data_IF_122383258520
#
_entry.id   IF_122383258520
#
_cell.length_a   1.000
_cell.length_b   1.000
_cell.length_c   1.000
_cell.angle_alpha   90.00
_cell.angle_beta   90.00
_cell.angle_gamma   90.00
#
_symmetry.space_group_name_H-M   'P 1'
#
loop_
_entity.id
_entity.type
_entity.pdbx_description
1 polymer ?
#
# COMPACT_ATOMS: atom_id res chain seq x y z
N UNK A 1 -1.64 33.40 3.27
CA UNK A 1 -1.17 32.65 1.96
C UNK A 1 -1.52 33.71 1.01
N UNK A 2 -0.67 33.57 0.15
CA UNK A 2 -1.09 34.22 -1.02
C UNK A 2 -1.39 33.60 -2.00
N UNK A 3 -3.13 33.73 -2.15
CA UNK A 3 -4.05 33.12 -3.55
C UNK A 3 -3.19 33.06 -4.44
N UNK A 4 -3.23 32.35 -5.78
CA UNK A 4 -2.61 32.87 -7.03
C UNK A 4 -3.64 33.58 -7.87
N UNK A 5 -3.21 34.39 -8.84
CA UNK A 5 -3.88 35.06 -9.65
C UNK A 5 -4.19 34.09 -11.05
N UNK A 6 -5.42 34.45 -11.80
CA UNK A 6 -5.96 33.55 -13.12
C UNK A 6 -4.46 33.53 -13.96
N UNK A 7 -3.52 34.70 -13.82
CA UNK A 7 -2.32 34.53 -14.67
C UNK A 7 -1.58 33.26 -14.44
N UNK A 8 -0.83 33.31 -12.93
CA UNK A 8 -0.32 31.81 -12.67
C UNK A 8 -0.93 30.72 -12.98
N UNK A 9 -2.05 30.64 -13.29
CA UNK A 9 -2.80 29.30 -13.72
C UNK A 9 -2.72 29.17 -15.32
N UNK A 10 -3.08 30.61 -15.95
CA UNK A 10 -2.44 30.57 -17.40
C UNK A 10 -1.42 30.57 -17.33
N UNK A 11 -0.47 31.33 -16.77
CA UNK A 11 1.53 30.35 -17.02
C UNK A 11 1.62 29.02 -17.05
N UNK A 12 1.17 28.47 -16.02
CA UNK A 12 0.92 26.52 -15.59
C UNK A 12 0.69 26.08 -16.45
N UNK A 13 -0.73 26.60 -17.19
CA UNK A 13 -1.32 26.04 -18.57
C UNK A 13 -0.82 25.97 -19.54
N UNK A 14 -0.02 27.11 -20.17
CA UNK A 14 0.94 27.48 -21.16
C UNK A 14 1.93 26.74 -21.01
N UNK A 15 2.99 26.33 -19.95
CA UNK A 15 4.01 25.82 -19.77
C UNK A 15 4.35 24.47 -20.51
N UNK A 16 5.19 25.22 -21.46
CA UNK A 16 6.28 24.00 -22.29
C UNK A 16 6.34 23.26 -21.99
N UNK A 17 7.22 23.31 -20.92
CA UNK A 17 7.90 21.73 -19.83
C UNK A 17 6.91 20.44 -19.35
N UNK A 18 5.47 21.77 -19.06
CA UNK A 18 4.16 20.45 -18.43
C UNK A 18 3.91 19.67 -19.60
N UNK A 19 3.90 20.42 -20.65
CA UNK A 19 2.91 19.89 -22.52
C UNK A 19 3.84 18.44 -22.38
N UNK A 20 5.24 19.12 -22.44
CA UNK A 20 6.61 18.02 -22.88
C UNK A 20 6.00 16.68 -21.31
N UNK A 21 6.01 16.83 -20.11
CA UNK A 21 5.75 16.32 -19.44
C UNK A 21 4.54 15.16 -19.87
N UNK A 22 3.15 15.91 -19.96
CA UNK A 22 1.91 15.12 -20.67
C UNK A 22 2.67 14.15 -21.39
N UNK A 23 2.89 14.73 -22.34
CA UNK A 23 3.28 14.10 -23.81
C UNK A 23 4.12 12.40 -23.31
N UNK A 24 5.10 12.72 -22.16
CA UNK A 24 6.19 11.52 -21.71
C UNK A 24 5.23 10.95 -20.73
N UNK A 25 4.45 11.04 -19.66
CA UNK A 25 3.47 10.45 -19.19
C UNK A 25 2.47 9.80 -20.30
N UNK A 26 1.86 10.60 -20.98
CA UNK A 26 0.67 9.71 -21.95
C UNK A 26 1.01 8.85 -22.90
N UNK A 27 2.14 8.25 -22.73
CA UNK A 27 2.36 7.10 -23.91
C UNK A 27 1.72 5.84 -23.66
N UNK A 28 1.18 5.07 -24.69
CA UNK A 28 0.69 4.26 -24.64
C UNK A 28 1.68 3.21 -24.07
N UNK A 29 1.18 2.52 -23.46
CA UNK A 29 1.85 0.97 -22.67
C UNK A 29 0.65 0.01 -22.52
N UNK A 30 0.96 -0.88 -23.06
CA UNK A 30 0.07 -2.11 -23.08
C UNK A 30 -0.35 -2.58 -21.76
N UNK A 31 0.68 -2.59 -20.85
CA UNK A 31 0.45 -3.34 -19.66
C UNK A 31 -0.35 -2.38 -18.87
N UNK A 32 -0.64 -0.84 -18.95
CA UNK A 32 -1.55 -0.17 -18.37
C UNK A 32 -2.92 -0.42 -18.33
N UNK A 33 -3.02 -1.05 -19.75
CA UNK A 33 -4.34 -1.34 -20.25
C UNK A 33 -4.62 -2.83 -19.57
N UNK A 34 -3.54 -3.94 -19.36
CA UNK A 34 -3.41 -5.03 -19.16
C UNK A 34 -3.87 -5.02 -17.81
N UNK A 35 -3.61 -3.93 -17.04
CA UNK A 35 -3.38 -3.73 -15.59
C UNK A 35 -2.67 -4.31 -14.47
N UNK A 36 -1.17 -4.85 -15.55
CA UNK A 36 -0.32 -5.65 -14.71
C UNK A 36 -0.23 -5.60 -13.40
N UNK A 37 0.20 -3.81 -13.28
CA UNK A 37 0.45 -2.98 -11.79
C UNK A 37 -0.02 -4.20 -10.37
N UNK A 38 -1.33 -4.37 -10.87
CA UNK A 38 -2.29 -4.99 -9.80
C UNK A 38 -2.05 -6.53 -9.72
N UNK A 39 -1.43 -7.40 -10.79
CA UNK A 39 -2.02 -8.98 -10.74
C UNK A 39 -0.55 -9.37 -11.43
N UNK A 40 0.11 -10.01 -10.17
CA UNK A 40 1.10 -11.40 -9.73
C UNK A 40 0.99 -11.92 -11.10
N UNK A 41 0.22 -12.76 -11.49
CA UNK A 41 -0.20 -13.36 -12.43
C UNK A 41 0.27 -12.94 -13.95
N UNK A 42 0.20 -11.73 -14.17
CA UNK A 42 0.70 -11.17 -14.85
C UNK A 42 1.77 -11.25 -15.50
N UNK A 43 3.14 -10.41 -14.33
CA UNK A 43 3.88 -10.46 -14.52
C UNK A 43 5.10 -12.03 -14.58
N UNK A 44 4.08 -12.94 -13.81
CA UNK A 44 4.72 -14.48 -13.97
C UNK A 44 5.13 -14.56 -15.17
N UNK A 45 3.80 -14.08 -15.77
CA UNK A 45 3.85 -14.69 -17.54
C UNK A 45 4.86 -14.39 -18.39
N UNK A 46 5.12 -12.82 -18.32
CA UNK A 46 6.07 -11.95 -18.93
C UNK A 46 7.86 -12.82 -18.51
N UNK A 47 8.04 -12.68 -17.58
CA UNK A 47 8.56 -13.62 -16.67
C UNK A 47 9.23 -14.77 -17.13
N UNK A 48 8.46 -15.57 -17.00
CA UNK A 48 7.98 -17.31 -17.84
C UNK A 48 8.88 -17.45 -19.21
N UNK A 49 8.05 -16.02 -20.11
CA UNK A 49 8.55 -15.58 -21.39
C UNK A 49 10.15 -15.22 -21.33
N UNK A 50 10.81 -14.44 -20.33
CA UNK A 50 11.63 -14.15 -20.43
C UNK A 50 13.07 -15.18 -19.98
N UNK A 51 12.56 -15.48 -19.43
CA UNK A 51 13.60 -16.94 -18.68
C UNK A 51 13.33 -18.14 -19.81
N UNK A 52 12.55 -18.34 -20.55
CA UNK A 52 12.86 -19.53 -21.60
C UNK A 52 13.46 -19.13 -22.78
N UNK A 53 14.45 -19.76 -23.24
CA UNK A 53 15.33 -19.44 -24.57
C UNK A 53 15.19 -20.04 -25.32
N UNK A 54 13.89 -20.40 -25.98
CA UNK A 54 13.53 -21.10 -27.20
C UNK A 54 12.21 -20.45 -27.67
N UNK A 55 11.86 -18.57 -26.72
CA UNK A 55 10.76 -18.61 -26.48
C UNK A 55 11.23 -17.19 -27.55
N UNK A 56 10.62 -16.58 -28.37
CA UNK A 56 10.76 -15.48 -29.34
C UNK A 56 10.89 -14.25 -28.76
N UNK A 57 11.29 -13.78 -27.77
CA UNK A 57 11.56 -12.60 -26.81
C UNK A 57 13.65 -11.74 -27.48
N UNK A 58 14.25 -12.97 -28.14
CA UNK A 58 15.44 -12.47 -28.79
C UNK A 58 16.64 -12.39 -28.17
N UNK A 59 16.52 -12.95 -26.66
CA UNK A 59 17.45 -12.80 -25.89
C UNK A 59 18.32 -14.13 -25.79
N UNK A 60 17.99 -14.92 -26.41
CA UNK A 60 18.20 -16.60 -26.44
C UNK A 60 18.25 -17.15 -25.12
N UNK A 61 19.26 -17.96 -24.55
CA UNK A 61 19.52 -17.90 -22.84
C UNK A 61 19.95 -16.89 -22.38
N UNK A 62 20.84 -15.77 -22.81
CA UNK A 62 21.42 -14.96 -21.69
C UNK A 62 21.10 -14.22 -21.22
N UNK A 63 19.47 -13.93 -20.86
CA UNK A 63 18.60 -13.37 -19.69
C UNK A 63 18.52 -14.34 -18.62
N UNK A 64 18.32 -15.81 -18.89
CA UNK A 64 18.38 -16.98 -18.41
C UNK A 64 19.68 -16.99 -17.31
N UNK A 65 20.53 -17.38 -18.07
CA UNK A 65 22.00 -17.28 -17.69
C UNK A 65 22.44 -16.04 -16.45
N UNK A 66 22.11 -15.09 -16.98
CA UNK A 66 22.46 -13.66 -16.22
C UNK A 66 21.63 -14.09 -14.76
N UNK A 67 20.41 -14.59 -14.97
CA UNK A 67 19.49 -14.98 -14.16
C UNK A 67 20.52 -16.17 -12.46
N UNK A 68 20.64 -16.91 -13.14
CA UNK A 68 21.13 -18.12 -12.45
C UNK A 68 22.40 -17.66 -11.85
N UNK A 69 23.40 -17.01 -12.67
CA UNK A 69 24.42 -16.42 -11.99
C UNK A 69 24.25 -15.51 -10.60
N UNK A 70 23.19 -14.54 -11.17
CA UNK A 70 23.52 -13.38 -10.04
C UNK A 70 22.57 -13.95 -8.68
N UNK A 71 21.80 -14.90 -8.79
CA UNK A 71 20.90 -15.42 -7.83
C UNK A 71 21.71 -16.71 -6.78
N UNK A 72 23.03 -17.27 -7.77
CA UNK A 72 23.71 -18.19 -6.95
C UNK A 72 24.52 -17.51 -6.17
N UNK A 73 25.12 -15.91 -6.39
CA UNK A 73 26.01 -15.02 -6.26
C UNK A 73 27.63 -15.88 -5.82
N UNK A 74 28.31 -15.22 -5.26
CA UNK A 74 30.18 -15.65 -5.57
C UNK A 74 29.44 -16.52 -3.86
N UNK A 75 29.31 -17.57 -3.95
CA UNK A 75 29.54 -18.73 -2.87
C UNK A 75 29.86 -19.95 -3.38
N UNK A 76 31.13 -20.26 -2.55
CA UNK A 76 31.76 -21.08 -2.18
C UNK A 76 31.04 -22.69 -3.04
N UNK A 77 30.36 -22.99 -2.39
CA UNK A 77 29.20 -23.99 -2.65
C UNK A 77 28.46 -24.28 -4.20
N UNK A 78 28.29 -22.73 -4.98
CA UNK A 78 27.93 -23.15 -6.07
C UNK A 78 28.99 -22.76 -7.11
N UNK A 79 29.88 -22.49 -7.14
CA UNK A 79 31.34 -22.33 -8.23
C UNK A 79 31.40 -23.26 -8.85
N UNK A 80 31.43 -24.68 -8.56
CA UNK A 80 30.82 -25.57 -10.06
C UNK A 80 29.90 -25.49 -10.86
N UNK A 81 28.74 -24.97 -10.30
CA UNK A 81 27.83 -24.78 -10.95
C UNK A 81 27.62 -23.23 -11.85
N UNK A 82 28.15 -22.60 -11.30
CA UNK A 82 28.62 -20.79 -11.75
C UNK A 82 29.26 -21.15 -13.40
N UNK A 83 30.55 -21.93 -12.92
CA UNK A 83 31.50 -22.42 -14.09
C UNK A 83 31.08 -22.64 -15.34
N UNK A 84 29.97 -24.14 -14.67
CA UNK A 84 29.32 -24.56 -16.32
C UNK A 84 28.61 -23.72 -16.44
N UNK A 85 27.33 -23.47 -15.96
CA UNK A 85 26.63 -22.02 -16.49
C UNK A 85 27.21 -21.22 -17.51
N UNK A 86 28.13 -20.70 -16.82
CA UNK A 86 29.03 -19.98 -17.99
C UNK A 86 29.95 -20.31 -19.10
N UNK A 87 30.03 -21.86 -19.07
CA UNK A 87 30.84 -22.41 -20.21
C UNK A 87 29.45 -23.49 -21.08
N UNK A 88 28.30 -23.38 -20.32
CA UNK A 88 26.93 -23.86 -21.58
C UNK A 88 26.92 -23.07 -22.65
N UNK A 89 27.17 -23.64 -24.04
CA UNK A 89 26.24 -23.27 -24.95
C UNK A 89 25.06 -24.00 -25.19
N UNK A 90 23.93 -23.16 -24.58
CA UNK A 90 22.83 -22.71 -24.94
C UNK A 90 22.30 -23.51 -23.45
N UNK A 91 21.19 -23.11 -22.80
CA UNK A 91 20.44 -23.98 -21.71
C UNK A 91 19.10 -24.67 -22.45
N UNK A 92 19.51 -26.26 -22.23
CA UNK A 92 17.84 -26.62 -22.06
C UNK A 92 16.99 -26.35 -21.08
N UNK A 93 16.83 -25.36 -21.19
CA UNK A 93 15.66 -25.39 -19.85
C UNK A 93 14.14 -25.61 -20.71
N UNK A 94 12.85 -25.45 -19.93
CA UNK A 94 12.12 -26.13 -19.54
C UNK A 94 11.22 -24.94 -18.87
N UNK A 95 10.48 -24.15 -19.26
CA UNK A 95 9.89 -23.15 -18.10
C UNK A 95 8.27 -23.81 -17.91
N UNK A 96 7.73 -23.78 -16.74
CA UNK A 96 6.67 -24.00 -16.12
C UNK A 96 6.35 -22.92 -15.44
N UNK A 97 4.60 -22.72 -15.53
CA UNK A 97 3.62 -21.86 -14.87
C UNK A 97 3.11 -22.65 -14.17
N UNK A 98 2.54 -21.68 -13.28
CA UNK A 98 1.68 -22.30 -12.06
C UNK A 98 1.84 -23.96 -11.84
N UNK A 99 2.92 -24.02 -11.50
CA UNK A 99 3.37 -25.82 -11.45
C UNK A 99 2.50 -26.32 -10.39
N UNK A 100 1.38 -27.05 -10.34
CA UNK A 100 1.11 -27.48 -9.31
C UNK A 100 2.19 -28.50 -8.72
N UNK A 101 2.06 -28.14 -7.46
CA UNK A 101 2.57 -29.70 -6.66
C UNK A 101 1.71 -30.57 -6.17
N UNK A 102 2.07 -31.70 -5.84
CA UNK A 102 1.47 -33.01 -4.85
C UNK A 102 0.51 -32.87 -4.03
N UNK A 103 0.54 -31.62 -3.22
CA UNK A 103 -0.11 -30.88 -2.17
C UNK A 103 -1.34 -30.04 -3.07
N UNK A 104 -1.57 -29.86 -3.73
CA UNK A 104 -2.46 -28.89 -4.36
C UNK A 104 -2.28 -27.79 -4.51
N UNK A 105 -1.09 -27.07 -3.94
CA UNK A 105 -0.97 -25.67 -4.70
C UNK A 105 0.14 -25.02 -6.26
N UNK A 106 -0.06 -24.54 -6.36
CA UNK A 106 1.49 -24.03 -7.41
C UNK A 106 2.39 -22.73 -6.82
N UNK A 107 3.13 -23.65 -7.78
CA UNK A 107 4.60 -22.35 -7.63
C UNK A 107 4.57 -21.50 -8.82
N UNK A 108 4.96 -20.43 -9.06
CA UNK A 108 4.61 -19.42 -9.71
C UNK A 108 5.71 -19.80 -11.49
N UNK A 109 6.80 -19.81 -10.82
CA UNK A 109 7.63 -20.34 -12.06
C UNK A 109 8.71 -21.57 -11.91
N UNK A 110 8.70 -22.69 -12.52
CA UNK A 110 9.46 -23.47 -12.31
C UNK A 110 10.55 -23.90 -13.65
N UNK A 111 11.52 -23.66 -13.82
CA UNK A 111 12.75 -24.22 -14.89
C UNK A 111 13.42 -24.96 -15.06
N UNK A 112 13.48 -25.96 -15.52
CA UNK A 112 14.41 -27.06 -15.25
C UNK A 112 15.21 -26.86 -16.55
N UNK A 113 16.12 -27.43 -16.01
CA UNK A 113 17.50 -26.91 -16.94
C UNK A 113 18.40 -28.26 -16.97
N UNK A 114 18.02 -29.11 -17.92
CA UNK A 114 18.22 -30.21 -17.92
C UNK A 114 19.79 -30.64 -18.17
N UNK A 115 20.85 -29.93 -19.05
CA UNK A 115 22.35 -30.14 -19.49
C UNK A 115 22.88 -29.39 -18.62
N UNK A 116 22.54 -28.65 -17.66
CA UNK A 116 22.72 -28.29 -16.01
C UNK A 116 22.76 -29.26 -14.61
N UNK A 117 21.77 -29.94 -14.97
CA UNK A 117 21.15 -30.78 -13.57
C UNK A 117 20.66 -29.23 -12.71
N UNK A 118 19.96 -28.68 -13.12
CA UNK A 118 19.74 -27.63 -12.60
C UNK A 118 18.09 -27.49 -12.05
N UNK A 119 17.17 -26.84 -11.43
CA UNK A 119 15.95 -26.62 -11.26
C UNK A 119 15.50 -24.98 -10.21
N UNK A 120 15.00 -24.46 -11.26
CA UNK A 120 14.93 -23.06 -10.35
C UNK A 120 13.64 -23.14 -9.89
N UNK A 121 13.02 -22.49 -8.85
CA UNK A 121 11.29 -22.41 -8.26
C UNK A 121 11.61 -21.18 -7.76
N UNK A 122 10.91 -19.85 -8.52
CA UNK A 122 10.69 -18.52 -8.29
C UNK A 122 8.93 -18.80 -8.10
N UNK A 123 9.13 -17.84 -6.59
CA UNK A 123 8.68 -17.77 -6.04
C UNK A 123 8.18 -16.08 -6.33
N UNK A 124 7.05 -15.76 -6.85
CA UNK A 124 6.87 -14.16 -7.78
C UNK A 124 5.71 -13.48 -6.93
N UNK A 125 6.47 -12.20 -6.03
CA UNK A 125 5.22 -11.35 -5.38
C UNK A 125 5.29 -10.02 -5.52
N UNK A 126 4.54 -9.46 -5.81
CA UNK A 126 4.55 -7.44 -6.08
C UNK A 126 3.43 -6.90 -4.91
N UNK A 127 2.61 -7.53 -4.07
CA UNK A 127 1.86 -6.74 -3.19
C UNK A 127 1.53 -7.46 -1.82
N UNK A 128 1.95 -8.50 -2.00
CA UNK A 128 1.70 -10.00 -0.70
C UNK A 128 2.71 -10.37 -0.55
N UNK A 129 2.89 -10.52 0.64
CA UNK A 129 4.04 -11.11 1.42
C UNK A 129 3.45 -12.61 1.80
N UNK A 130 4.44 -13.40 1.48
CA UNK A 130 3.97 -14.97 1.71
C UNK A 130 3.60 -15.45 2.70
N UNK A 131 2.41 -16.28 2.68
CA UNK A 131 1.31 -17.00 3.95
C UNK A 131 1.64 -18.10 4.28
N UNK A 132 1.82 -18.58 5.59
CA UNK A 132 2.36 -19.52 6.36
C UNK A 132 3.72 -20.31 5.91
N UNK A 133 4.05 -21.64 5.94
CA UNK A 133 5.26 -22.41 5.67
C UNK A 133 4.99 -23.12 4.23
N UNK A 134 4.43 -22.19 2.92
CA UNK A 134 4.43 -22.10 1.80
C UNK A 134 5.37 -22.42 0.96
N UNK A 135 6.61 -21.60 1.72
CA UNK A 135 7.98 -22.12 0.71
C UNK A 135 9.00 -23.20 1.25
N UNK A 136 8.95 -23.33 2.43
CA UNK A 136 9.35 -24.93 2.81
C UNK A 136 8.41 -25.35 2.37
N UNK A 137 7.10 -25.64 2.12
CA UNK A 137 6.12 -26.96 1.40
C UNK A 137 7.01 -26.92 -0.25
N UNK A 138 7.05 -26.11 -1.04
CA UNK A 138 7.43 -25.68 -2.24
C UNK A 138 8.85 -26.74 -2.61
N UNK A 139 9.62 -25.96 -1.67
CA UNK A 139 11.20 -26.67 -1.69
C UNK A 139 11.29 -28.38 -1.35
N UNK A 140 10.50 -28.88 -0.41
CA UNK A 140 10.25 -30.02 0.22
C UNK A 140 9.76 -30.90 -1.23
N UNK A 141 8.72 -30.14 -1.53
CA UNK A 141 7.92 -31.19 -2.56
C UNK A 141 9.07 -31.37 -4.10
N UNK A 142 9.94 -30.35 -4.25
CA UNK A 142 10.48 -29.79 -5.90
C UNK A 142 11.80 -31.06 -5.14
N UNK A 143 12.36 -30.68 -4.25
CA UNK A 143 13.18 -31.28 -4.01
C UNK A 143 13.32 -33.53 -3.97
N UNK A 144 11.97 -33.01 -3.32
CA UNK A 144 11.53 -35.04 -3.34
C UNK A 144 11.19 -35.49 -4.79
N UNK A 145 10.89 -34.89 -6.00
CA UNK A 145 10.59 -35.00 -7.12
C UNK A 145 11.89 -35.09 -7.91
N UNK A 146 12.82 -34.34 -7.66
CA UNK A 146 14.27 -34.50 -8.43
C UNK A 146 15.37 -34.64 -7.74
N UNK A 147 15.20 -35.63 -6.87
CA UNK A 147 16.11 -36.25 -6.07
C UNK A 147 16.58 -37.54 -6.57
N UNK A 148 17.58 -37.82 -6.25
CA UNK A 148 17.99 -39.76 -7.18
C UNK A 148 16.86 -40.57 -7.27
N UNK A 149 16.04 -40.79 -6.25
CA UNK A 149 15.08 -41.71 -6.15
C UNK A 149 14.11 -41.93 -6.98
N UNK A 150 14.09 -40.44 -7.75
CA UNK A 150 12.84 -40.29 -8.13
C UNK A 150 12.81 -40.14 -10.04
N UNK A 151 14.28 -39.85 -10.12
CA UNK A 151 14.54 -38.92 -11.24
C UNK A 151 16.31 -39.86 -12.25
N UNK A 152 16.31 -39.58 -13.21
CA UNK A 152 17.47 -40.77 -13.89
C UNK A 152 18.91 -40.03 -13.21
N UNK A 153 18.69 -38.56 -13.10
CA UNK A 153 19.60 -37.55 -12.39
C UNK A 153 19.30 -37.03 -11.43
N UNK A 154 20.04 -36.68 -10.08
CA UNK A 154 20.43 -35.42 -9.00
C UNK A 154 20.40 -34.41 -9.87
N UNK A 155 19.55 -33.12 -9.39
CA UNK A 155 19.43 -31.74 -9.62
C UNK A 155 19.67 -30.97 -8.57
N UNK A 156 20.37 -30.13 -8.45
CA UNK A 156 20.39 -28.87 -7.60
C UNK A 156 18.93 -28.69 -7.66
N UNK A 157 18.53 -28.08 -6.66
CA UNK A 157 17.57 -27.12 -6.98
C UNK A 157 17.64 -26.03 -5.99
N UNK A 158 17.64 -24.66 -6.30
CA UNK A 158 18.21 -23.55 -5.90
C UNK A 158 16.43 -23.07 -5.92
N UNK A 159 15.90 -22.58 -4.80
CA UNK A 159 14.68 -21.58 -4.48
C UNK A 159 15.28 -20.29 -4.71
N UNK A 160 13.85 -19.15 -5.45
CA UNK A 160 13.94 -18.07 -5.62
C UNK A 160 13.23 -17.23 -4.93
N UNK A 161 13.15 -16.22 -4.05
CA UNK A 161 12.13 -15.42 -3.63
C UNK A 161 12.49 -14.29 -4.65
N UNK A 162 11.25 -14.02 -5.32
CA UNK A 162 11.55 -12.54 -6.07
C UNK A 162 9.96 -11.28 -5.60
N UNK A 163 10.67 -10.42 -5.21
CA UNK A 163 9.76 -9.40 -4.58
C UNK A 163 10.38 -8.22 -4.99
N UNK A 164 9.53 -6.94 -4.93
CA UNK A 164 10.00 -5.45 -5.25
C UNK A 164 10.90 -5.32 -4.79
N UNK A 165 11.18 -4.97 -3.78
CA UNK A 165 12.39 -4.57 -2.73
C UNK A 165 13.21 -5.36 -2.50
N UNK A 166 13.37 -6.95 -2.64
CA UNK A 166 14.12 -8.22 -2.30
C UNK A 166 14.07 -8.25 -1.20
N UNK A 167 13.03 -8.54 -0.54
CA UNK A 167 12.06 -8.94 0.63
C UNK A 167 13.01 -10.13 1.83
N UNK A 168 13.57 -10.66 2.64
CA UNK A 168 13.82 -11.44 3.17
C UNK A 168 12.93 -12.87 3.35
N UNK A 169 13.15 -14.02 2.79
CA UNK A 169 12.27 -14.88 2.71
C UNK A 169 12.12 -15.47 3.84
N UNK A 170 11.04 -15.99 4.17
CA UNK A 170 10.79 -16.83 5.41
C UNK A 170 10.99 -17.62 5.75
N UNK A 171 11.85 -18.59 5.02
CA UNK A 171 12.76 -19.46 4.83
C UNK A 171 13.76 -19.60 4.30
N UNK A 172 15.23 -19.78 5.42
CA UNK A 172 16.69 -18.71 4.96
C UNK A 172 17.01 -19.61 3.49
N UNK A 173 16.45 -21.23 3.57
CA UNK A 173 16.66 -21.68 2.13
C UNK A 173 16.71 -21.28 0.96
N UNK A 174 15.65 -20.12 0.76
CA UNK A 174 15.47 -19.02 -0.81
C UNK A 174 16.70 -18.11 -0.67
N UNK A 175 17.04 -18.01 -2.19
CA UNK A 175 17.75 -16.90 -2.34
C UNK A 175 17.20 -15.79 -2.53
N UNK A 176 17.26 -14.58 -1.84
CA UNK A 176 16.20 -13.08 -2.33
C UNK A 176 16.70 -12.81 -3.65
N UNK A 177 15.54 -12.11 -4.33
CA UNK A 177 15.77 -11.64 -5.69
C UNK A 177 14.91 -10.14 -5.58
N UNK A 178 15.29 -9.62 -6.10
CA UNK A 178 14.49 -8.26 -6.69
C UNK A 178 14.11 -7.84 -8.13
N UNK A 179 13.00 -7.06 -8.31
CA UNK A 179 12.51 -6.57 -9.57
C UNK A 179 13.62 -5.28 -10.16
N UNK A 180 14.33 -4.79 -9.56
CA UNK A 180 15.56 -4.31 -9.81
C UNK A 180 16.65 -4.75 -10.51
N UNK A 181 16.64 -5.83 -9.80
CA UNK A 181 17.58 -7.52 -10.24
C UNK A 181 17.14 -7.54 -11.81
N UNK A 182 15.90 -8.05 -11.71
CA UNK A 182 14.97 -8.40 -13.80
C UNK A 182 15.11 -6.84 -14.17
N UNK A 183 15.02 -5.52 -14.17
CA UNK A 183 14.84 -4.58 -14.64
C UNK A 183 16.80 -4.32 -15.31
N UNK A 184 17.52 -4.50 -14.51
CA UNK A 184 19.07 -4.50 -14.91
C UNK A 184 19.13 -5.86 -15.89
N UNK A 185 18.80 -6.84 -15.64
CA UNK A 185 19.33 -8.02 -16.48
C UNK A 185 18.76 -7.70 -18.09
N UNK A 186 17.44 -7.36 -17.89
CA UNK A 186 16.48 -7.08 -18.86
C UNK A 186 16.96 -6.06 -19.94
N UNK A 187 17.50 -4.62 -19.47
CA UNK A 187 18.36 -3.71 -20.09
C UNK A 187 19.45 -4.20 -20.51
N UNK A 188 20.66 -5.48 -20.14
CA UNK A 188 22.09 -5.44 -19.94
C UNK A 188 21.80 -6.63 -21.51
N UNK A 189 20.45 -7.34 -21.39
CA UNK A 189 20.20 -8.45 -22.80
C UNK A 189 20.11 -7.71 -23.40
N UNK A 190 19.13 -6.44 -23.68
CA UNK A 190 18.68 -5.54 -25.03
C UNK A 190 20.10 -4.81 -25.29
N UNK A 191 21.01 -4.63 -24.20
CA UNK A 191 22.38 -4.02 -24.72
C UNK A 191 23.24 -4.65 -25.82
N UNK A 192 23.01 -6.28 -25.32
CA UNK A 192 24.25 -6.87 -25.70
C UNK A 192 23.49 -7.66 -27.17
N UNK A 193 22.17 -8.40 -26.80
CA UNK A 193 21.61 -8.89 -28.03
C UNK A 193 21.21 -8.39 -28.79
N UNK A 194 21.71 -8.08 -30.45
CA UNK A 194 21.02 -7.51 -31.28
C UNK A 194 20.12 -8.53 -31.87
N UNK A 195 19.67 -10.01 -31.88
CA UNK A 195 18.33 -10.37 -32.10
C UNK A 195 17.14 -9.74 -31.98
N UNK A 196 16.72 -8.96 -31.05
CA UNK A 196 15.69 -8.39 -30.72
C UNK A 196 14.97 -7.80 -31.83
N UNK A 197 13.68 -7.92 -32.14
CA UNK A 197 12.60 -7.48 -33.45
C UNK A 197 12.45 -5.99 -32.91
N UNK A 198 12.11 -5.21 -33.57
CA UNK A 198 11.62 -4.02 -32.74
C UNK A 198 10.19 -3.69 -32.43
N UNK A 199 9.46 -5.22 -32.74
CA UNK A 199 8.01 -5.04 -31.65
C UNK A 199 8.77 -5.45 -30.38
N UNK A 200 9.21 -6.95 -30.55
CA UNK A 200 9.86 -7.35 -29.61
C UNK A 200 10.39 -6.12 -28.25
N UNK A 201 11.52 -5.73 -28.85
CA UNK A 201 12.02 -4.29 -28.20
C UNK A 201 11.29 -3.24 -27.31
N UNK A 202 10.16 -3.05 -28.80
CA UNK A 202 8.68 -1.99 -28.00
C UNK A 202 7.77 -2.74 -26.68
N UNK A 203 7.56 -4.25 -27.16
CA UNK A 203 7.11 -4.94 -25.85
C UNK A 203 7.92 -4.52 -24.43
N UNK A 204 9.13 -5.30 -24.44
CA UNK A 204 9.86 -4.95 -23.28
C UNK A 204 10.46 -4.15 -23.32
N UNK A 205 10.25 -2.61 -23.37
CA UNK A 205 10.76 -1.04 -22.82
C UNK A 205 9.33 -1.07 -22.44
N UNK A 206 8.60 -1.20 -22.94
CA UNK A 206 7.10 -1.24 -22.35
C UNK A 206 6.81 -1.47 -20.95
N UNK A 207 7.83 -2.96 -20.96
CA UNK A 207 7.63 -3.92 -19.40
C UNK A 207 8.29 -3.26 -18.42
N UNK A 208 9.80 -2.56 -18.81
CA UNK A 208 10.74 -1.79 -18.18
C UNK A 208 10.10 -0.88 -17.80
N UNK A 209 9.72 -0.07 -18.24
CA UNK A 209 8.48 0.99 -18.04
C UNK A 209 7.59 1.02 -16.73
N UNK A 210 6.80 -0.10 -17.31
CA UNK A 210 6.09 -0.62 -16.15
C UNK A 210 6.70 -0.88 -14.91
N UNK A 211 8.15 -1.74 -14.83
CA UNK A 211 8.46 -2.25 -13.49
C UNK A 211 9.22 -0.71 -13.07
N UNK A 212 9.57 -0.20 -13.61
CA UNK A 212 10.38 0.94 -12.54
C UNK A 212 9.51 1.84 -12.20
N UNK A 213 7.96 2.38 -12.82
CA UNK A 213 6.52 2.58 -12.25
C UNK A 213 6.47 1.87 -10.68
N UNK A 214 6.08 0.40 -10.98
CA UNK A 214 5.96 -0.37 -9.82
C UNK A 214 6.78 -0.51 -8.66
N UNK A 215 8.24 -0.34 -8.83
CA UNK A 215 9.60 -0.29 -8.09
C UNK A 215 9.99 1.07 -7.21
N UNK A 216 8.68 2.10 -7.67
CA UNK A 216 8.94 3.36 -7.36
C UNK A 216 10.05 4.09 -7.97
N UNK A 217 10.69 3.76 -9.03
CA UNK A 217 11.77 4.16 -9.66
C UNK A 217 11.42 4.93 -10.51
N UNK A 218 10.85 6.37 -10.19
CA UNK A 218 10.11 7.83 -10.86
C UNK A 218 11.48 8.17 -11.29
N UNK A 219 11.64 8.14 -13.25
CA UNK A 219 12.38 8.26 -14.27
C UNK A 219 13.18 9.97 -13.89
N UNK A 220 14.02 9.80 -13.35
CA UNK A 220 15.08 10.74 -12.55
C UNK A 220 14.99 12.19 -13.19
N UNK A 221 14.74 11.64 -14.56
CA UNK A 221 14.42 13.01 -15.86
C UNK A 221 13.73 13.93 -15.96
N UNK A 222 11.82 12.56 -15.66
CA UNK A 222 10.81 12.98 -15.14
C UNK A 222 10.62 13.59 -13.67
N UNK A 223 11.60 13.31 -13.22
CA UNK A 223 11.62 14.10 -11.69
C UNK A 223 11.99 15.20 -11.73
N UNK A 224 13.27 15.83 -12.24
CA UNK A 224 14.01 16.66 -12.46
C UNK A 224 13.10 17.95 -13.18
N UNK A 225 12.10 17.46 -14.57
CA UNK A 225 11.64 18.42 -15.22
C UNK A 225 9.92 18.76 -14.24
N UNK A 226 9.71 17.78 -13.87
CA UNK A 226 8.60 17.87 -12.32
C UNK A 226 9.28 19.26 -11.68
N UNK A 227 10.40 19.23 -11.02
CA UNK A 227 10.48 19.53 -9.79
C UNK A 227 11.00 21.17 -10.71
N UNK A 228 11.58 21.45 -11.78
CA UNK A 228 11.45 22.35 -12.01
C UNK A 228 10.45 23.44 -12.79
N UNK A 229 8.81 22.53 -13.00
CA UNK A 229 7.91 23.05 -13.32
C UNK A 229 7.26 23.53 -11.85
N UNK A 230 7.88 22.80 -11.00
CA UNK A 230 6.88 22.90 -9.68
C UNK A 230 7.30 24.53 -8.91
N UNK A 231 9.38 24.27 -9.18
CA UNK A 231 9.49 25.59 -8.63
C UNK A 231 8.79 26.90 -9.52
N UNK A 232 8.80 26.88 -10.95
CA UNK A 232 8.48 28.74 -11.95
C UNK A 232 6.83 28.57 -11.57
N UNK A 233 5.84 27.52 -11.20
CA UNK A 233 4.48 27.40 -10.99
C UNK A 233 4.18 26.94 -9.58
N UNK A 234 4.72 27.58 -8.71
CA UNK A 234 4.94 26.77 -7.16
C UNK A 234 3.15 27.20 -6.47
N UNK A 235 3.14 28.89 -6.86
CA UNK A 235 1.86 29.29 -6.36
C UNK A 235 0.35 28.72 -6.80
N UNK A 236 0.69 28.33 -8.35
CA UNK A 236 -1.05 27.96 -9.50
C UNK A 236 -0.86 26.13 -8.44
N UNK A 237 0.28 25.53 -8.68
CA UNK A 237 0.77 24.18 -8.22
C UNK A 237 0.02 23.80 -6.60
N UNK A 238 0.49 24.50 -6.11
CA UNK A 238 0.02 24.53 -4.38
C UNK A 238 -1.43 25.14 -4.17
N UNK A 239 -1.46 25.85 -4.92
CA UNK A 239 -3.22 26.10 -4.87
C UNK A 239 -3.66 25.00 -5.31
N UNK A 240 -3.73 24.36 -6.73
CA UNK A 240 -4.52 22.91 -7.38
C UNK A 240 -4.69 21.86 -6.03
N UNK A 241 -3.24 21.52 -5.96
CA UNK A 241 -3.34 20.61 -4.30
C UNK A 241 -4.05 20.90 -3.67
N UNK A 242 -4.19 22.01 -3.46
CA UNK A 242 -5.18 22.43 -1.65
C UNK A 242 -6.75 22.26 -2.39
N UNK A 243 -6.65 23.01 -3.59
CA UNK A 243 -8.19 22.61 -4.13
C UNK A 243 -8.43 20.81 -4.38
N UNK A 244 -7.71 20.51 -4.58
CA UNK A 244 -7.93 19.04 -4.35
C UNK A 244 -8.12 18.10 -3.21
N UNK A 245 -6.80 18.85 -2.02
CA UNK A 245 -6.95 18.36 -1.05
C UNK A 245 -8.21 19.26 -0.29
N UNK A 246 -8.91 19.68 -0.75
CA UNK A 246 -10.40 20.16 -0.49
C UNK A 246 -10.97 18.63 -0.63
N UNK A 247 -10.69 17.77 0.94
CA UNK A 247 -11.18 16.65 1.19
C UNK A 247 -12.25 16.38 0.68
N UNK A 248 -12.81 15.14 -0.04
CA UNK A 248 -13.71 14.64 0.09
C UNK A 248 -14.51 14.10 1.45
N UNK A 249 -13.32 13.74 2.19
CA UNK A 249 -13.39 13.40 3.71
C UNK A 249 -14.78 14.81 4.38
N UNK A 250 -14.07 16.32 4.54
CA UNK A 250 -14.16 17.15 5.04
C UNK A 250 -15.75 17.74 4.16
N UNK A 251 -15.62 17.61 2.86
CA UNK A 251 -17.22 17.84 2.35
C UNK A 251 -18.15 16.99 2.98
N UNK A 252 -17.43 15.41 2.91
CA UNK A 252 -18.39 14.38 3.52
C UNK A 252 -19.15 14.33 4.51
N UNK A 253 -18.47 14.64 5.66
CA UNK A 253 -18.52 15.43 6.70
C UNK A 253 -19.77 16.45 7.01
N UNK A 254 -19.11 17.59 6.10
CA UNK A 254 -20.41 18.71 6.30
C UNK A 254 -21.51 18.39 5.55
N UNK A 255 -21.70 17.17 4.73
CA UNK A 255 -22.99 16.61 4.03
C UNK A 255 -23.12 15.63 5.51
N UNK A 256 -22.82 15.31 5.89
CA UNK A 256 -23.43 14.29 7.03
C UNK A 256 -23.68 15.29 8.05
N UNK A 257 -23.53 15.79 8.81
CA UNK A 257 -23.76 17.20 9.52
C UNK A 257 -24.94 18.05 9.26
N UNK A 258 -25.12 18.50 8.25
CA UNK A 258 -26.25 19.60 7.31
C UNK A 258 -27.31 18.19 7.27
N UNK A 259 -27.56 17.07 7.69
CA UNK A 259 -28.56 16.32 7.76
C UNK A 259 -29.31 16.06 8.90
N UNK A 260 -29.30 16.71 10.08
CA UNK A 260 -29.38 16.80 11.28
C UNK A 260 -29.46 18.28 12.31
N UNK A 261 -30.27 18.76 12.59
CA UNK A 261 -30.19 19.67 13.35
C UNK A 261 -29.56 19.78 14.33
N UNK A 262 -29.69 18.47 15.30
CA UNK A 262 -29.79 18.09 16.19
C UNK A 262 -27.20 18.16 16.65
N UNK A 263 -26.86 18.75 15.48
CA UNK A 263 -25.25 18.37 15.28
C UNK A 263 -24.54 19.86 15.51
N UNK A 264 -24.02 19.80 16.26
CA UNK A 264 -22.78 21.41 16.57
C UNK A 264 -21.00 20.78 16.10
N UNK A 265 -20.77 21.08 15.11
CA UNK A 265 -19.39 21.13 14.11
C UNK A 265 -18.55 21.69 15.60
N UNK A 266 -17.28 21.00 16.08
CA UNK A 266 -16.33 21.38 16.56
C UNK A 266 -15.36 22.01 15.96
N UNK A 267 -14.81 20.66 15.19
CA UNK A 267 -13.52 21.02 13.71
C UNK A 267 -14.28 20.14 13.39
N UNK A 268 -13.38 20.40 11.87
CA UNK A 268 -13.42 19.56 10.83
C UNK A 268 -12.04 20.51 9.73
N UNK A 269 -11.51 19.00 9.83
CA UNK A 269 -10.13 18.62 9.24
C UNK A 269 -9.86 17.91 8.26
N UNK A 270 -8.66 17.77 7.81
CA UNK A 270 -8.25 16.54 6.61
C UNK A 270 -8.36 15.57 7.54
N UNK A 271 -9.06 13.90 6.93
CA UNK A 271 -9.23 12.96 8.22
C UNK A 271 -9.53 13.04 9.05
N UNK A 272 -9.98 14.21 10.31
CA UNK A 272 -10.42 14.21 11.50
C UNK A 272 -11.68 15.42 11.92
N UNK A 273 -12.53 14.97 11.93
CA UNK A 273 -13.72 16.01 12.52
C UNK A 273 -14.17 15.35 13.54
N UNK A 274 -14.63 16.20 14.52
CA UNK A 274 -15.63 16.54 15.60
C UNK A 274 -16.79 17.31 15.85
N UNK A 275 -17.44 16.55 16.93
CA UNK A 275 -18.88 17.50 16.64
C UNK A 275 -19.42 16.86 17.83
N UNK A 276 -20.61 17.84 18.27
CA UNK A 276 -20.95 17.20 19.59
C UNK A 276 -23.07 17.38 18.92
N UNK A 277 -23.47 16.84 19.84
CA UNK A 277 -24.92 16.83 19.86
C UNK A 277 -25.57 18.03 20.30
N UNK A 278 -27.08 18.43 20.26
CA UNK A 278 -27.69 19.61 21.23
C UNK A 278 -27.89 18.72 22.47
N UNK A 279 -27.91 17.47 22.67
CA UNK A 279 -27.62 16.87 24.01
C UNK A 279 -26.77 16.86 25.25
N UNK A 280 -25.29 17.03 24.28
CA UNK A 280 -23.97 17.41 24.99
C UNK A 280 -24.02 19.15 25.09
N UNK A 281 -24.70 19.57 24.44
CA UNK A 281 -24.56 21.24 24.56
C UNK A 281 -25.41 21.44 25.48
N UNK A 282 -26.34 21.24 26.21
CA UNK A 282 -27.48 21.45 27.07
C UNK A 282 -27.15 21.08 28.37
N UNK A 283 -25.71 20.55 28.81
CA UNK A 283 -24.62 20.14 29.76
C UNK A 283 -24.45 21.58 30.49
N UNK A 284 -24.25 21.38 31.81
CA UNK A 284 -23.36 22.77 32.70
C UNK A 284 -22.09 23.10 31.60
N UNK A 285 -21.74 23.83 31.98
CA UNK A 285 -20.42 24.16 31.36
C UNK A 285 -19.03 24.16 32.38
N UNK A 286 -18.39 23.23 32.20
CA UNK A 286 -17.01 22.19 32.28
C UNK A 286 -15.27 23.01 31.91
N UNK A 287 -14.83 23.24 33.06
CA UNK A 287 -13.61 24.31 32.14
C UNK A 287 -13.04 23.06 31.75
N UNK A 288 -12.28 23.21 30.79
CA UNK A 288 -11.09 22.43 30.21
C UNK A 288 -10.01 22.93 29.64
N UNK A 289 -8.55 22.61 29.52
CA UNK A 289 -7.33 22.94 29.67
C UNK A 289 -7.12 22.90 28.35
N UNK A 290 -6.86 23.63 27.11
CA UNK A 290 -6.42 24.01 25.66
C UNK A 290 -7.17 23.05 24.94
N UNK A 291 -8.36 22.67 25.00
CA UNK A 291 -9.01 21.53 24.02
C UNK A 291 -9.49 22.34 22.63
N UNK A 292 -9.35 21.53 21.31
CA UNK A 292 -9.26 22.22 20.30
C UNK A 292 -10.75 22.35 19.56
N UNK A 293 -12.01 22.43 20.80
CA UNK A 293 -13.57 23.03 19.98
C UNK A 293 -13.18 24.31 20.33
N UNK A 294 -13.42 24.93 19.61
CA UNK A 294 -13.37 26.61 19.77
C UNK A 294 -14.83 26.18 20.55
N UNK A 295 -14.93 27.68 21.46
CA UNK A 295 -15.88 27.35 23.00
C UNK A 295 -15.57 26.62 23.42
N UNK A 296 -14.40 26.15 24.13
CA UNK A 296 -14.23 24.49 25.11
C UNK A 296 -15.02 24.61 26.36
N UNK A 297 -16.05 24.69 26.56
CA UNK A 297 -16.90 24.65 27.53
C UNK A 297 -17.70 23.38 27.79
N UNK A 298 -17.34 22.28 27.01
CA UNK A 298 -17.91 21.27 26.84
C UNK A 298 -16.70 19.78 27.38
N UNK A 299 -16.72 18.93 28.02
CA UNK A 299 -16.04 18.19 27.90
C UNK A 299 -16.29 16.42 27.51
N UNK A 300 -17.46 16.47 26.47
CA UNK A 300 -17.26 15.60 25.69
C UNK A 300 -17.70 15.66 24.05
N UNK A 301 -17.21 15.47 23.10
CA UNK A 301 -17.34 15.20 21.67
C UNK A 301 -17.29 13.54 21.21
N UNK A 302 -18.07 13.90 19.97
CA UNK A 302 -17.69 12.71 18.60
C UNK A 302 -17.09 13.13 17.78
N UNK A 303 -15.86 12.28 17.41
CA UNK A 303 -15.02 12.03 16.52
C UNK A 303 -14.93 11.38 15.98
N UNK A 304 -15.00 11.61 14.51
CA UNK A 304 -14.82 10.68 13.20
C UNK A 304 -13.25 11.16 12.81
N UNK A 305 -12.18 10.09 12.61
CA UNK A 305 -10.89 9.67 11.82
C UNK A 305 -10.36 8.77 10.43
N UNK A 306 -10.50 9.17 9.71
CA UNK A 306 -10.01 8.15 9.16
C UNK A 306 -8.48 7.75 8.66
N UNK A 307 -8.46 6.46 9.25
CA UNK A 307 -7.26 6.00 9.12
C UNK A 307 -6.77 5.95 7.89
N UNK A 308 -6.84 5.55 6.79
CA UNK A 308 -6.22 5.50 5.12
C UNK A 308 -7.82 4.97 4.29
N UNK A 309 -7.18 5.62 3.21
CA UNK A 309 -8.40 5.81 1.75
C UNK A 309 -9.62 4.45 2.54
N UNK A 310 -9.61 3.39 3.21
CA UNK A 310 -10.68 2.66 3.28
C UNK A 310 -11.45 2.32 4.59
N UNK A 311 -10.62 2.67 5.83
CA UNK A 311 -11.03 2.71 6.93
C UNK A 311 -10.90 4.09 7.50
N UNK A 312 -12.30 4.16 8.23
CA UNK A 312 -13.42 5.37 9.17
C UNK A 312 -13.48 4.55 10.24
N UNK A 313 -13.09 5.62 11.46
CA UNK A 313 -13.12 5.20 12.40
C UNK A 313 -14.22 6.46 13.45
N UNK A 314 -14.95 5.59 14.29
CA UNK A 314 -15.86 6.63 15.08
C UNK A 314 -15.18 6.70 16.91
N UNK A 315 -15.66 7.71 17.65
CA UNK A 315 -15.47 7.64 18.82
C UNK A 315 -15.57 8.80 20.05
N UNK A 316 -16.20 8.08 20.97
CA UNK A 316 -16.81 9.02 21.95
C UNK A 316 -15.75 9.58 22.96
N UNK A 317 -15.35 11.07 23.29
CA UNK A 317 -14.12 11.00 23.96
C UNK A 317 -14.09 12.31 24.68
N UNK A 318 -13.71 12.18 26.38
CA UNK A 318 -13.62 12.87 27.48
C UNK A 318 -12.26 14.15 27.11
N UNK A 319 -13.10 15.09 27.32
CA UNK A 319 -11.94 16.61 27.93
C UNK A 319 -10.65 16.10 28.70
N UNK A 320 -9.44 17.00 28.42
CA UNK A 320 -8.92 17.65 29.66
C UNK A 320 -9.81 18.38 30.34
N UNK A 321 -10.77 18.05 31.06
CA UNK A 321 -11.49 18.49 32.11
C UNK A 321 -10.06 19.24 33.19
N UNK A 322 -10.16 20.49 33.72
CA UNK A 322 -9.04 21.02 34.27
C UNK A 322 -9.21 20.53 36.16
N UNK A 323 -10.19 20.33 36.75
CA UNK A 323 -10.39 20.11 37.77
C UNK A 323 -10.79 18.52 37.44
N UNK A 324 -9.47 17.85 38.65
CA UNK A 324 -9.36 16.60 38.38
C UNK A 324 -10.88 15.62 39.54
N UNK A 325 -11.44 15.99 40.52
CA UNK A 325 -12.72 15.52 40.62
C UNK A 325 -13.84 14.99 40.21
N UNK A 326 -14.35 16.49 39.09
CA UNK A 326 -14.70 16.64 38.15
C UNK A 326 -14.73 15.41 37.45
N UNK A 327 -13.32 15.26 36.94
CA UNK A 327 -13.08 14.48 35.45
C UNK A 327 -13.20 13.04 36.49
N UNK A 328 -12.70 12.77 37.37
CA UNK A 328 -12.80 11.54 37.73
C UNK A 328 -13.99 11.01 38.09
N UNK A 329 -15.36 11.97 38.76
CA UNK A 329 -16.54 11.26 38.92
C UNK A 329 -17.05 11.40 37.44
N UNK A 330 -17.03 11.85 36.22
CA UNK A 330 -17.60 12.07 35.07
C UNK A 330 -17.44 11.00 34.68
N UNK A 331 -16.21 9.79 34.47
CA UNK A 331 -15.46 8.84 34.15
C UNK A 331 -15.60 7.39 35.13
N UNK A 332 -16.37 8.06 36.56
CA UNK A 332 -16.66 6.62 37.13
C UNK A 332 -18.26 6.63 36.76
N UNK A 333 -18.84 7.44 36.30
CA UNK A 333 -20.46 7.39 35.85
C UNK A 333 -20.34 6.68 34.78
N UNK A 334 -19.68 7.16 33.51
CA UNK A 334 -19.54 6.53 32.55
C UNK A 334 -19.05 4.78 32.33
N UNK A 335 -18.00 4.52 33.58
CA UNK A 335 -17.95 3.28 34.01
C UNK A 335 -18.92 2.48 34.42
N UNK A 336 -19.68 2.95 35.27
CA UNK A 336 -21.00 2.67 35.98
C UNK A 336 -22.16 2.46 34.86
N UNK A 337 -22.37 3.61 33.82
CA UNK A 337 -22.75 2.72 33.14
C UNK A 337 -22.18 2.03 31.58
N UNK A 338 -21.58 1.67 31.80
CA UNK A 338 -21.00 0.13 31.33
C UNK A 338 -19.86 0.48 30.06
N UNK A 339 -19.39 1.47 30.09
CA UNK A 339 -18.03 1.91 29.38
C UNK A 339 -16.60 1.34 29.58
N UNK A 340 -16.17 0.67 28.89
CA UNK A 340 -14.89 0.46 29.44
C UNK A 340 -13.71 1.55 29.25
N UNK A 341 -12.73 1.79 29.91
CA UNK A 341 -11.70 2.36 29.78
C UNK A 341 -10.45 1.98 30.02
N UNK A 342 -9.65 2.12 28.96
CA UNK A 342 -7.88 1.93 28.91
C UNK A 342 -7.00 2.16 30.33
N UNK A 343 -6.50 1.21 30.95
CA UNK A 343 -6.03 1.27 32.22
C UNK A 343 -4.96 2.68 32.79
N UNK A 344 -4.79 3.72 31.78
CA UNK A 344 -4.25 4.54 31.46
C UNK A 344 -4.70 5.76 31.61
N UNK A 345 -6.14 5.58 31.77
CA UNK A 345 -7.71 6.65 31.24
C UNK A 345 -7.33 7.39 32.33
N UNK A 346 -7.29 7.20 32.91
CA UNK A 346 -7.15 7.75 34.75
C UNK A 346 -5.91 8.07 35.53
N UNK A 347 -4.98 7.95 34.61
CA UNK A 347 -3.31 8.56 35.07
C UNK A 347 -3.72 10.18 34.95
N UNK A 348 -2.76 10.85 35.66
CA UNK A 348 -2.33 12.47 35.74
C UNK A 348 -2.11 13.06 34.90
N UNK A 349 -1.06 12.29 33.85
CA UNK A 349 -0.89 12.73 32.67
C UNK A 349 -2.16 12.73 31.37
N UNK A 350 -2.99 12.20 31.64
CA UNK A 350 -4.08 11.77 30.17
C UNK A 350 -4.86 12.94 29.96
N UNK A 351 -4.65 13.87 29.29
CA UNK A 351 -5.32 14.70 28.78
C UNK A 351 -7.45 14.54 28.09
N UNK A 352 -6.68 13.33 27.22
CA UNK A 352 -8.33 13.14 26.78
C UNK A 352 -8.38 11.66 27.10
N UNK A 353 -9.59 11.06 26.92
CA UNK A 353 -9.79 9.44 27.21
C UNK A 353 -10.84 9.09 26.23
N UNK A 354 -10.35 8.36 25.30
CA UNK A 354 -11.44 7.60 24.48
C UNK A 354 -12.31 6.64 25.43
N UNK A 355 -13.36 6.79 25.03
CA UNK A 355 -14.34 5.45 26.35
C UNK A 355 -15.14 4.88 24.79
N UNK A 356 -15.45 4.76 24.05
CA UNK A 356 -15.69 4.40 23.37
C UNK A 356 -15.02 4.25 21.82
N UNK A 357 -15.22 3.71 20.77
CA UNK A 357 -14.28 3.67 19.54
C UNK A 357 -14.78 2.41 18.58
N UNK A 358 -15.49 2.80 17.55
CA UNK A 358 -15.72 1.72 16.38
C UNK A 358 -14.70 1.82 15.60
N UNK A 359 -14.51 0.77 14.58
CA UNK A 359 -14.18 0.98 13.29
C UNK A 359 -14.12 -0.16 12.12
N UNK A 360 -14.69 0.81 10.92
CA UNK A 360 -15.30 -0.14 9.87
C UNK A 360 -13.79 -0.11 8.57
N UNK A 361 -14.07 -0.85 7.44
CA UNK A 361 -13.08 -0.99 6.55
C UNK A 361 -14.35 -1.17 5.38
N UNK A 362 -13.82 0.25 4.50
CA UNK A 362 -14.87 0.23 3.14
C UNK A 362 -14.39 -0.67 1.72
N UNK A 363 -14.80 -0.06 1.08
CA UNK A 363 -14.41 -0.26 -0.40
C UNK A 363 -13.44 1.00 -0.88
N UNK A 364 -14.08 2.10 -0.62
CA UNK A 364 -13.25 2.92 -1.03
C UNK A 364 -13.66 4.29 -0.42
N UNK A 365 -13.33 5.44 0.18
CA UNK A 365 -13.26 6.62 0.81
C UNK A 365 -13.15 7.99 -0.10
N UNK A 366 -12.77 7.87 -1.55
CA UNK A 366 -12.48 8.96 -2.02
C UNK A 366 -13.44 9.90 -2.86
N UNK A 367 -14.66 9.55 -3.06
CA UNK A 367 -15.93 10.43 -2.82
C UNK A 367 -16.45 11.28 -1.98
N UNK A 368 -17.51 12.05 -1.92
CA UNK A 368 -17.50 12.92 -1.03
C UNK A 368 -18.77 11.65 -0.53
N UNK A 369 -19.57 11.52 -1.31
CA UNK A 369 -21.24 10.82 -0.82
C UNK A 369 -20.38 9.51 -0.59
N UNK A 370 -19.22 8.79 -0.31
CA UNK A 370 -19.12 7.57 -0.13
C UNK A 370 -18.83 7.97 1.37
N UNK A 371 -17.99 8.93 1.66
CA UNK A 371 -17.43 9.32 3.15
C UNK A 371 -18.29 9.62 3.81
N UNK A 372 -19.55 10.35 3.60
CA UNK A 372 -20.94 10.78 3.55
C UNK A 372 -21.72 8.89 4.11
N UNK A 373 -22.07 8.47 3.58
CA UNK A 373 -22.50 7.17 4.02
C UNK A 373 -21.74 6.24 4.79
N UNK A 374 -20.76 6.41 5.03
CA UNK A 374 -19.43 5.87 5.65
C UNK A 374 -19.64 5.89 6.92
N UNK A 375 -19.66 7.52 7.17
CA UNK A 375 -19.88 8.16 8.42
C UNK A 375 -21.43 7.86 9.37
N UNK A 376 -22.82 7.98 8.06
CA UNK A 376 -23.77 7.84 8.75
C UNK A 376 -24.32 6.63 8.87
N UNK A 377 -23.44 5.37 8.10
CA UNK A 377 -23.40 4.03 8.90
C UNK A 377 -22.64 3.61 10.29
N UNK A 378 -21.59 4.02 10.71
CA UNK A 378 -20.62 4.07 11.97
C UNK A 378 -21.52 4.92 12.77
N UNK A 379 -22.47 6.51 12.49
CA UNK A 379 -23.15 6.86 13.57
C UNK A 379 -24.44 6.11 14.00
N UNK A 380 -24.73 5.25 13.07
CA UNK A 380 -26.03 4.28 13.25
C UNK A 380 -25.57 3.04 13.93
N UNK A 381 -24.34 2.38 13.37
CA UNK A 381 -24.28 1.50 14.76
C UNK A 381 -23.98 2.17 16.07
N UNK A 382 -22.99 2.83 15.97
CA UNK A 382 -22.99 3.90 17.46
C UNK A 382 -24.13 4.36 18.14
N UNK A 383 -25.54 4.70 17.58
CA UNK A 383 -26.13 5.66 18.02
C UNK A 383 -26.45 5.14 19.13
N UNK A 384 -26.93 3.84 19.98
CA UNK A 384 -26.68 3.31 21.30
C UNK A 384 -26.17 3.70 22.05
N UNK A 385 -24.86 3.73 21.87
CA UNK A 385 -23.78 4.41 22.51
C UNK A 385 -23.31 5.75 22.61
N UNK A 386 -24.38 6.47 22.01
CA UNK A 386 -24.46 8.48 21.88
C UNK A 386 -25.33 8.24 23.14
N UNK A 387 -26.95 8.13 22.94
CA UNK A 387 -27.96 8.10 23.64
C UNK A 387 -27.38 7.81 24.97
N UNK A 388 -26.83 6.66 25.15
CA UNK A 388 -26.12 6.11 26.56
C UNK A 388 -25.53 7.13 27.16
N UNK A 389 -24.42 7.65 26.64
CA UNK A 389 -23.33 8.92 26.97
C UNK A 389 -24.26 10.30 27.00
N UNK A 390 -25.18 10.50 26.45
CA UNK A 390 -26.18 11.84 26.58
C UNK A 390 -26.38 11.29 27.66
N UNK A 391 -27.41 10.51 28.26
CA UNK A 391 -28.35 10.01 29.59
C UNK A 391 -27.03 10.37 30.51
N UNK A 392 -26.41 9.82 30.53
CA UNK A 392 -25.32 9.86 32.06
C UNK A 392 -24.49 11.34 31.90
N UNK A 393 -24.37 12.33 30.93
CA UNK A 393 -23.95 13.66 30.89
C UNK A 393 -24.60 14.52 31.50
N UNK A 394 -26.21 14.52 31.07
CA UNK A 394 -26.87 15.09 31.66
C UNK A 394 -27.64 14.87 33.34
N UNK A 395 -27.69 13.67 33.36
CA UNK A 395 -27.58 13.14 35.04
C UNK A 395 -26.06 13.72 35.20
N UNK A 396 -25.03 13.69 35.02
CA UNK A 396 -23.89 14.60 36.11
C UNK A 396 -23.87 16.02 35.93
N UNK A 397 -24.59 16.36 34.79
CA UNK A 397 -24.63 17.67 34.79
C UNK A 397 -25.78 18.41 36.04
N UNK A 398 -26.72 17.59 36.12
CA UNK A 398 -27.77 17.78 37.37
C UNK A 398 -27.80 17.99 38.84
N UNK A 399 -25.95 17.27 38.44
CA UNK A 399 -25.51 16.78 40.06
C UNK A 399 -24.13 17.48 40.50
N UNK A 400 -23.80 18.57 39.05
CA UNK A 400 -22.59 19.48 38.98
C UNK A 400 -23.43 20.87 40.23
#
# INVERSE_FOLDING_TARGET
>A
MNTPTLNDLLSLYSDRSLHELQGKLNVFNPFDVLRIKEHEIRHTNVLSWLFDPYENHGFDDFFLKQFILRVLGDRNEHQGLIAQTIRANGLKARCHREYRTDKGRSIDVLIVIENLSLVLLVENKIKSSEHGNQLASYLDSIRKKYSSDNADKEYTVIPVYLTLEGDEPSDPRYSGASYELIIELIKDSLAINSGVLPEQKVFIESYINTLENVVGQANQELIKVAEEIYAVHRKAIDFIVQAFVQDSYAQGFQQFIEQSNEFVIKVSRNNFSAFTTMAFESVNTIPVDRWFIENGDRPICIEFYKCNERKLGIAIVVGPITDREIRKRLLDDLEEAGFKFQKNARNEKSKFTRFYSEYEIFEALDSVEEVCQAMNKLYSQSLAKIRKAEEVLVGFSNSL
#
